data_IF_361631822315
#
_entry.id   IF_361631822315
#
_cell.length_a   1.000
_cell.length_b   1.000
_cell.length_c   1.000
_cell.angle_alpha   90.00
_cell.angle_beta   90.00
_cell.angle_gamma   90.00
#
_symmetry.space_group_name_H-M   'P 1'
#
loop_
_entity.id
_entity.type
_entity.pdbx_description
1 polymer ?
#
# COMPACT_ATOMS: atom_id res chain seq x y z
N UNK A 1 -25.71 9.08 -5.48
CA UNK A 1 -24.99 9.31 -6.79
C UNK A 1 -24.44 8.32 -6.82
N UNK A 2 -23.47 8.06 -7.86
CA UNK A 2 -22.62 6.74 -8.42
C UNK A 2 -21.61 7.64 -9.06
N UNK A 3 -20.13 7.13 -9.32
CA UNK A 3 -19.38 7.36 -9.89
C UNK A 3 -18.26 6.05 -10.27
N UNK A 4 -18.05 5.99 -11.67
CA UNK A 4 -17.23 4.84 -12.00
C UNK A 4 -15.81 5.31 -12.55
N UNK A 5 -14.61 4.88 -11.96
CA UNK A 5 -13.61 5.22 -12.54
C UNK A 5 -12.47 3.68 -13.10
N UNK A 6 -12.10 3.78 -14.04
CA UNK A 6 -11.20 3.02 -14.28
C UNK A 6 -9.56 3.28 -14.29
N UNK A 7 -7.90 2.47 -13.73
CA UNK A 7 -7.57 2.85 -13.29
C UNK A 7 -6.57 1.75 -14.34
N UNK A 8 -5.17 1.69 -14.54
CA UNK A 8 -4.03 1.01 -15.35
C UNK A 8 -3.34 1.16 -14.39
N UNK A 9 -2.45 -0.03 -13.57
CA UNK A 9 -1.07 0.54 -12.62
C UNK A 9 -0.39 -0.82 -12.52
N UNK A 10 1.24 -0.66 -12.99
CA UNK A 10 2.02 -1.00 -13.33
C UNK A 10 2.76 -2.20 -12.36
N UNK A 11 1.72 -3.01 -11.69
CA UNK A 11 1.98 -4.04 -10.55
C UNK A 11 0.74 -5.30 -11.19
N UNK A 12 1.27 -6.01 -10.50
CA UNK A 12 0.43 -6.97 -10.09
C UNK A 12 -1.01 -7.25 -9.24
N UNK A 13 -1.96 -8.00 -9.12
CA UNK A 13 -2.93 -7.63 -8.69
C UNK A 13 -3.12 -7.52 -7.51
N UNK A 14 -2.02 -9.11 -6.74
CA UNK A 14 -1.68 -8.81 -5.33
C UNK A 14 -1.25 -7.91 -4.41
N UNK A 15 -0.41 -7.00 -4.74
CA UNK A 15 -0.37 -5.81 -3.60
C UNK A 15 -1.47 -5.05 -4.00
N UNK A 16 -2.11 -4.58 -5.08
CA UNK A 16 -3.38 -4.00 -4.57
C UNK A 16 -4.47 -4.41 -3.84
N UNK A 17 -4.42 -5.70 -4.20
CA UNK A 17 -5.75 -6.21 -3.73
C UNK A 17 -5.21 -6.52 -2.00
N UNK A 18 -4.21 -6.56 -1.35
CA UNK A 18 -3.85 -6.47 -0.03
C UNK A 18 -4.30 -5.16 0.36
N UNK A 19 -3.26 -4.21 -0.38
CA UNK A 19 -3.48 -2.61 0.12
C UNK A 19 -4.75 -2.31 0.11
N UNK A 20 -5.66 -2.41 -0.48
CA UNK A 20 -7.54 -2.31 -0.52
C UNK A 20 -8.33 -3.03 0.12
N UNK A 21 -7.63 -4.56 0.56
CA UNK A 21 -8.63 -5.23 1.47
C UNK A 21 -8.00 -5.13 3.08
N UNK A 22 -7.22 -4.19 3.24
CA UNK A 22 -6.97 -3.57 4.62
C UNK A 22 -8.10 -2.35 4.83
N UNK A 23 -8.80 -2.73 5.69
CA UNK A 23 -9.76 -1.25 6.12
C UNK A 23 -9.14 0.32 6.61
N UNK A 24 -8.01 -0.36 7.61
CA UNK A 24 -7.35 1.01 7.86
C UNK A 24 -6.65 1.81 6.99
N UNK A 25 -6.26 0.96 6.03
CA UNK A 25 -5.36 1.66 4.93
C UNK A 25 -6.47 2.38 3.39
N UNK A 26 -7.80 1.64 3.70
CA UNK A 26 -8.99 2.05 2.70
C UNK A 26 -9.03 3.44 3.62
N UNK A 27 -9.44 3.47 4.94
CA UNK A 27 -10.07 4.72 5.15
C UNK A 27 -8.79 5.73 5.73
N UNK A 28 -7.56 5.52 5.32
CA UNK A 28 -6.85 6.70 5.33
C UNK A 28 -6.65 7.02 3.80
N UNK A 29 -6.60 6.52 3.21
CA UNK A 29 -7.03 6.63 1.46
C UNK A 29 -7.89 7.73 1.32
N UNK A 30 -9.23 7.35 1.83
CA UNK A 30 -10.20 7.67 1.45
C UNK A 30 -10.01 9.33 2.27
N UNK A 31 -9.85 9.53 3.12
CA UNK A 31 -9.51 11.00 4.18
C UNK A 31 -11.14 11.06 4.46
N UNK A 32 -11.93 10.49 4.35
CA UNK A 32 -13.16 11.14 4.89
C UNK A 32 -14.02 9.93 5.63
N UNK A 33 -13.33 8.64 5.95
CA UNK A 33 -14.03 7.06 6.81
C UNK A 33 -12.81 7.10 8.14
N UNK A 34 -13.51 7.05 9.11
CA UNK A 34 -12.46 6.49 10.23
C UNK A 34 -12.97 5.55 11.02
N UNK A 35 -12.18 4.73 11.28
CA UNK A 35 -12.79 3.33 12.35
C UNK A 35 -12.45 3.46 12.82
N UNK A 36 -13.55 3.55 14.27
CA UNK A 36 -13.73 4.01 15.81
C UNK A 36 -13.49 2.52 16.87
N UNK A 37 -13.89 1.44 15.92
CA UNK A 37 -14.12 0.33 16.30
C UNK A 37 -14.44 -1.09 15.46
N UNK A 38 -13.94 -2.06 15.78
CA UNK A 38 -14.01 -3.79 15.31
C UNK A 38 -15.54 -4.67 15.86
N UNK A 39 -16.02 -4.57 15.32
CA UNK A 39 -17.27 -5.87 15.96
C UNK A 39 -16.30 -7.47 16.27
N UNK A 40 -16.95 -7.45 17.62
CA UNK A 40 -15.99 -8.76 18.20
C UNK A 40 -17.52 -9.63 18.54
N UNK A 41 -17.14 -11.11 17.61
CA UNK A 41 -18.40 -12.24 17.68
C UNK A 41 -19.08 -12.35 19.17
N UNK A 42 -17.88 -12.88 19.66
CA UNK A 42 -18.45 -13.40 21.48
C UNK A 42 -18.57 -12.52 21.96
N UNK A 43 -18.43 -11.19 22.07
CA UNK A 43 -18.71 -10.36 23.08
C UNK A 43 -19.72 -9.19 22.28
N UNK A 44 -20.45 -9.94 21.12
CA UNK A 44 -21.28 -9.04 20.38
C UNK A 44 -21.75 -7.85 20.08
N UNK A 45 -20.57 -7.05 19.99
CA UNK A 45 -20.87 -5.06 20.22
C UNK A 45 -19.40 -4.75 19.64
N UNK A 46 -19.46 -3.67 19.45
CA UNK A 46 -18.25 -2.80 18.93
C UNK A 46 -17.29 -2.93 20.01
N UNK A 47 -15.86 -3.08 19.97
CA UNK A 47 -14.94 -2.87 21.09
C UNK A 47 -13.95 -1.84 20.32
N UNK A 48 -12.72 -1.25 21.29
CA UNK A 48 -11.36 -1.08 20.52
C UNK A 48 -10.71 -2.07 20.04
N UNK A 49 -9.65 -2.26 19.10
CA UNK A 49 -9.12 -3.28 18.33
C UNK A 49 -8.36 -3.76 19.54
N UNK A 50 -7.88 -3.13 20.38
CA UNK A 50 -7.33 -3.94 21.46
C UNK A 50 -7.68 -5.54 22.75
N UNK A 51 -8.46 -4.90 22.44
CA UNK A 51 -9.82 -5.56 23.46
C UNK A 51 -10.76 -6.60 23.00
N UNK A 52 -10.31 -6.50 21.28
CA UNK A 52 -10.69 -7.58 20.20
C UNK A 52 -10.75 -9.41 20.29
N UNK A 53 -10.83 -10.60 20.52
CA UNK A 53 -10.44 -11.42 20.92
C UNK A 53 -11.07 -12.47 19.42
N UNK A 54 -12.19 -11.78 19.03
CA UNK A 54 -12.48 -12.60 17.74
C UNK A 54 -13.17 -11.52 16.78
N UNK A 55 -12.86 -10.73 15.99
CA UNK A 55 -13.36 -9.79 15.20
C UNK A 55 -13.71 -10.56 13.61
N UNK A 56 -14.97 -9.72 13.34
CA UNK A 56 -15.60 -9.85 11.92
C UNK A 56 -15.01 -8.78 11.21
N UNK A 57 -15.53 -8.87 9.81
CA UNK A 57 -14.89 -7.91 8.68
C UNK A 57 -16.35 -6.70 8.76
N UNK A 58 -16.59 -6.04 10.35
CA UNK A 58 -17.49 -4.86 10.67
C UNK A 58 -16.94 -4.00 11.42
N UNK A 59 -16.76 -2.83 11.24
CA UNK A 59 -16.33 -1.75 11.91
C UNK A 59 -17.34 -0.82 12.40
N UNK A 60 -17.01 -0.58 13.64
CA UNK A 60 -18.10 0.94 13.79
C UNK A 60 -16.93 2.16 13.09
N UNK A 61 -17.65 3.02 12.48
CA UNK A 61 -16.96 4.03 11.49
C UNK A 61 -17.14 5.15 11.37
N UNK A 62 -16.47 6.26 11.42
CA UNK A 62 -17.90 7.35 10.69
C UNK A 62 -16.76 7.98 9.49
N UNK A 63 -18.39 8.75 9.38
CA UNK A 63 -18.12 9.41 7.86
C UNK A 63 -17.66 10.87 8.24
N UNK A 64 -17.06 11.57 7.65
CA UNK A 64 -16.50 13.00 7.85
C UNK A 64 -16.69 13.99 7.49
N UNK A 65 -17.21 15.02 6.63
CA UNK A 65 -17.50 15.91 5.72
C UNK A 65 -18.12 17.27 6.05
N UNK A 66 -16.93 18.23 5.00
CA UNK A 66 -17.29 19.59 5.15
C UNK A 66 -18.97 20.08 4.50
N UNK A 67 -19.48 20.82 4.95
CA UNK A 67 -20.91 21.03 4.35
C UNK A 67 -20.34 22.13 3.31
N UNK A 68 -21.33 23.19 2.62
CA UNK A 68 -21.37 24.08 1.91
C UNK A 68 -21.17 25.47 2.18
N UNK A 69 -21.33 25.80 3.40
CA UNK A 69 -20.63 26.56 4.91
C UNK A 69 -19.71 26.55 5.38
N UNK A 70 -18.76 25.62 4.93
CA UNK A 70 -17.64 25.28 6.22
C UNK A 70 -17.59 24.57 7.07
N UNK A 71 -18.84 23.95 7.47
CA UNK A 71 -19.10 23.36 8.55
C UNK A 71 -18.62 21.88 8.67
N UNK A 72 -17.80 20.86 9.51
CA UNK A 72 -17.43 20.24 9.24
C UNK A 72 -18.74 19.40 10.09
N UNK A 73 -19.07 18.17 9.50
CA UNK A 73 -20.11 17.08 9.87
C UNK A 73 -19.64 15.70 10.28
N UNK A 74 -19.95 14.73 10.88
CA UNK A 74 -19.76 13.55 10.98
C UNK A 74 -21.08 12.59 11.19
N UNK A 75 -21.17 11.16 10.87
CA UNK A 75 -22.21 10.39 10.93
C UNK A 75 -21.47 9.18 11.09
N UNK A 76 -22.26 8.65 12.47
CA UNK A 76 -21.64 7.37 12.54
C UNK A 76 -22.35 6.10 12.30
N UNK A 77 -21.95 5.47 12.06
CA UNK A 77 -22.67 3.74 11.38
C UNK A 77 -21.45 2.30 11.66
N UNK A 78 -21.95 1.62 10.34
CA UNK A 78 -21.49 0.36 10.43
C UNK A 78 -21.00 0.28 9.17
N UNK A 79 -20.01 -0.03 9.04
CA UNK A 79 -18.83 -0.31 7.97
C UNK A 79 -18.91 -1.88 7.90
N UNK A 80 -19.09 -2.24 6.97
CA UNK A 80 -18.79 -3.86 6.28
C UNK A 80 -17.82 -3.86 5.32
N UNK A 81 -17.26 -4.87 5.18
CA UNK A 81 -16.38 -5.19 4.31
C UNK A 81 -16.57 -6.87 3.86
N UNK A 82 -16.57 -7.04 2.58
CA UNK A 82 -16.38 -8.18 1.58
C UNK A 82 -15.38 -8.37 0.78
N UNK A 83 -14.78 -9.51 0.81
CA UNK A 83 -13.69 -9.94 0.19
C UNK A 83 -14.16 -10.97 -0.82
N UNK A 84 -13.87 -10.85 -2.27
CA UNK A 84 -14.79 -12.24 -2.84
C UNK A 84 -13.44 -11.63 -4.18
N UNK A 85 -13.08 -13.40 -5.10
CA UNK A 85 -12.55 -13.43 -5.64
C UNK A 85 -12.47 -12.20 -6.75
N UNK A 86 -11.36 -11.26 -6.72
CA UNK A 86 -11.19 -10.12 -7.74
C UNK A 86 -12.30 -9.19 -7.23
N UNK A 87 -12.83 -8.84 -6.09
CA UNK A 87 -13.93 -7.65 -5.94
C UNK A 87 -13.14 -7.50 -4.25
N UNK A 88 -13.65 -6.10 -3.72
CA UNK A 88 -13.51 -5.68 -2.76
C UNK A 88 -14.45 -4.59 -2.60
N UNK A 89 -15.58 -4.94 -1.61
CA UNK A 89 -16.44 -4.22 -1.45
C UNK A 89 -16.53 -4.02 0.14
N UNK A 90 -16.93 -2.78 0.29
CA UNK A 90 -17.06 -1.84 1.38
C UNK A 90 -18.54 -1.00 1.41
N UNK A 91 -19.12 -1.50 2.64
CA UNK A 91 -20.67 -0.93 2.64
C UNK A 91 -20.60 0.24 4.15
N UNK A 92 -21.19 1.05 3.67
CA UNK A 92 -21.34 1.74 5.14
C UNK A 92 -23.09 2.12 5.20
N UNK A 93 -23.19 2.61 6.56
CA UNK A 93 -25.18 2.74 6.62
C UNK A 93 -25.01 3.55 8.69
N UNK A 94 -25.47 4.65 8.41
CA UNK A 94 -25.33 5.80 9.25
C UNK A 94 -26.29 4.81 10.25
N UNK A 95 -26.05 5.32 11.37
CA UNK A 95 -26.88 5.17 12.72
C UNK A 95 -28.46 5.32 12.44
N UNK A 96 -28.40 6.59 12.11
CA UNK A 96 -29.81 7.20 11.35
C UNK A 96 -29.99 6.88 10.36
N UNK A 97 -29.77 5.59 9.32
CA UNK A 97 -29.59 5.60 8.37
C UNK A 97 -30.21 6.72 6.92
N UNK A 98 -29.83 7.62 7.68
CA UNK A 98 -29.36 9.05 6.97
C UNK A 98 -28.43 8.65 5.36
N UNK A 99 -27.06 8.12 5.96
CA UNK A 99 -26.03 7.83 4.75
C UNK A 99 -26.01 6.52 4.60
N UNK A 100 -26.26 6.18 3.48
CA UNK A 100 -25.82 4.77 2.98
C UNK A 100 -24.47 4.78 1.80
N UNK A 101 -23.46 4.82 1.77
CA UNK A 101 -22.80 4.16 1.24
C UNK A 101 -21.52 2.66 0.35
N UNK A 102 -21.04 2.84 -0.58
CA UNK A 102 -20.44 1.44 -0.90
C UNK A 102 -19.25 2.19 -2.02
N UNK A 103 -18.27 1.15 -1.95
CA UNK A 103 -17.13 1.60 -2.79
C UNK A 103 -17.05 -0.02 -3.35
N UNK A 104 -16.60 -0.11 -4.43
CA UNK A 104 -16.38 -1.70 -5.20
C UNK A 104 -15.08 -1.49 -5.61
N UNK A 105 -14.49 -2.12 -5.62
CA UNK A 105 -13.03 -2.36 -6.45
C UNK A 105 -13.20 -3.55 -6.92
N UNK A 106 -13.01 -3.38 -8.44
CA UNK A 106 -12.63 -4.56 -8.99
C UNK A 106 -11.40 -5.07 -9.96
N UNK A 107 -10.93 -6.26 -9.43
CA UNK A 107 -9.60 -6.06 -10.13
C UNK A 107 -9.29 -7.13 -11.91
N UNK A 108 -8.81 -6.65 -12.98
CA UNK A 108 -8.57 -7.68 -13.84
C UNK A 108 -7.20 -7.92 -14.45
N UNK A 109 -6.61 -8.54 -14.68
CA UNK A 109 -5.47 -8.67 -15.54
C UNK A 109 -5.57 -7.55 -17.24
N UNK A 110 -4.22 -7.18 -16.75
CA UNK A 110 -3.57 -6.16 -18.21
C UNK A 110 -2.10 -6.56 -18.55
N UNK A 111 -2.30 -6.20 -19.77
CA UNK A 111 -0.77 -6.36 -20.82
C UNK A 111 0.58 -5.89 -19.71
N UNK A 112 0.27 -4.49 -19.35
CA UNK A 112 1.19 -3.20 -18.62
C UNK A 112 0.71 -3.60 -16.95
N UNK A 113 0.29 -4.67 -16.53
CA UNK A 113 0.04 -4.78 -15.02
C UNK A 113 -1.12 -5.35 -14.49
N UNK A 114 -2.16 -4.24 -14.01
CA UNK A 114 -3.38 -4.90 -13.32
C UNK A 114 -4.35 -3.48 -13.57
N UNK A 115 -5.86 -4.17 -14.29
CA UNK A 115 -6.35 -3.09 -14.04
C UNK A 115 -7.46 -2.77 -13.29
N UNK A 116 -8.07 -1.51 -12.66
CA UNK A 116 -8.79 -1.49 -11.47
C UNK A 116 -10.43 -0.93 -11.74
N UNK A 117 -11.26 -1.22 -11.71
CA UNK A 117 -12.60 -0.48 -11.71
C UNK A 117 -12.74 -0.29 -10.15
N UNK A 118 -12.95 0.79 -10.44
CA UNK A 118 -13.35 1.79 -8.63
C UNK A 118 -15.16 1.89 -8.94
N UNK A 119 -15.86 1.90 -8.38
CA UNK A 119 -17.22 2.25 -8.31
C UNK A 119 -17.60 2.66 -7.25
N UNK A 120 -17.68 3.93 -6.62
CA UNK A 120 -18.49 4.49 -5.77
C UNK A 120 -20.12 4.65 -5.61
N UNK A 121 -20.60 4.58 -4.90
CA UNK A 121 -21.78 4.81 -4.64
C UNK A 121 -22.58 5.67 -3.12
N UNK A 122 -22.63 6.94 -3.22
CA UNK A 122 -23.71 7.54 -2.08
C UNK A 122 -25.05 8.36 -2.20
N UNK A 123 -25.56 7.21 -1.03
CA UNK A 123 -27.11 7.57 -1.12
C UNK A 123 -27.27 8.36 0.03
N UNK A 124 -27.89 9.47 0.34
CA UNK A 124 -28.06 10.47 1.47
C UNK A 124 -29.64 11.48 1.43
N UNK A 125 -30.12 10.87 2.17
CA UNK A 125 -31.57 11.33 2.44
C UNK A 125 -31.56 12.69 2.49
N UNK A 126 -32.37 13.41 1.48
CA UNK A 126 -32.56 14.31 1.34
C UNK A 126 -33.20 15.29 2.40
N UNK A 127 -33.08 16.59 2.73
CA UNK A 127 -33.48 17.81 4.39
C UNK A 127 -32.60 17.14 5.75
N UNK A 128 -31.98 16.09 5.53
CA UNK A 128 -31.32 16.11 6.95
C UNK A 128 -29.89 16.15 7.00
N UNK A 129 -29.10 16.20 5.87
CA UNK A 129 -27.63 16.44 6.00
C UNK A 129 -27.30 17.66 5.02
N UNK A 130 -26.63 18.56 5.55
CA UNK A 130 -25.64 19.97 5.20
C UNK A 130 -25.18 19.28 3.88
N UNK A 131 -25.42 19.98 2.55
CA UNK A 131 -25.11 19.10 1.16
C UNK A 131 -23.53 19.02 1.47
N UNK A 132 -23.23 18.07 1.23
CA UNK A 132 -20.93 17.68 1.19
C UNK A 132 -20.81 18.91 0.66
N UNK A 133 -19.86 19.25 0.49
CA UNK A 133 -18.85 20.07 -0.32
C UNK A 133 -17.68 18.91 -0.42
N UNK A 134 -18.28 19.26 -1.55
CA UNK A 134 -17.04 18.59 -2.15
C UNK A 134 -16.01 19.10 -3.60
N UNK A 135 -15.92 20.62 -3.59
CA UNK A 135 -14.72 21.80 -4.48
C UNK A 135 -15.26 21.51 -5.86
N UNK A 136 -14.90 21.05 -6.39
CA UNK A 136 -14.18 21.50 -8.12
C UNK A 136 -14.87 20.07 -8.82
N UNK A 137 -15.44 19.35 -8.22
CA UNK A 137 -15.83 17.38 -8.29
C UNK A 137 -17.42 17.49 -8.52
N UNK A 138 -17.99 16.49 -9.58
CA UNK A 138 -19.12 16.74 -9.80
C UNK A 138 -20.12 15.94 -8.64
N UNK A 139 -19.63 14.98 -7.55
CA UNK A 139 -20.31 14.74 -6.32
C UNK A 139 -19.07 14.53 -5.90
N UNK A 140 -19.73 13.83 -4.38
CA UNK A 140 -19.15 13.73 -2.99
C UNK A 140 -18.32 11.90 -3.53
N UNK A 141 -19.07 10.86 -4.32
CA UNK A 141 -18.84 9.85 -4.91
C UNK A 141 -17.11 10.03 -5.45
N UNK A 142 -17.53 11.18 -6.73
CA UNK A 142 -16.25 11.34 -7.58
C UNK A 142 -15.03 11.80 -6.72
N UNK A 143 -15.32 13.12 -5.76
CA UNK A 143 -14.46 13.58 -5.19
C UNK A 143 -13.63 12.33 -4.16
N UNK A 144 -14.14 11.28 -3.55
CA UNK A 144 -13.62 10.67 -2.92
C UNK A 144 -12.58 9.43 -3.70
N UNK A 145 -13.04 9.18 -5.05
CA UNK A 145 -12.30 8.46 -6.18
C UNK A 145 -10.96 9.18 -6.53
N UNK A 146 -11.59 10.24 -7.00
CA UNK A 146 -10.78 10.95 -7.75
C UNK A 146 -9.40 11.55 -7.02
N UNK A 147 -9.80 12.58 -5.84
CA UNK A 147 -9.30 13.35 -4.83
C UNK A 147 -8.64 12.79 -4.36
N UNK A 148 -9.00 11.78 -3.49
CA UNK A 148 -7.99 10.64 -2.74
C UNK A 148 -7.41 9.34 -3.22
N UNK A 149 -8.62 8.78 -2.92
CA UNK A 149 -7.82 7.03 -3.72
C UNK A 149 -7.43 6.69 -4.99
N UNK A 150 -7.26 7.62 -6.40
CA UNK A 150 -6.46 7.38 -7.44
C UNK A 150 -5.21 7.97 -7.10
N UNK A 151 -5.08 8.95 -6.47
CA UNK A 151 -3.89 9.56 -6.42
C UNK A 151 -3.09 8.59 -5.25
N UNK A 152 -3.67 8.22 -4.20
CA UNK A 152 -2.75 7.28 -3.53
C UNK A 152 -2.44 6.19 -3.92
N UNK A 153 -3.47 5.32 -5.19
CA UNK A 153 -2.82 4.57 -5.70
C UNK A 153 -2.29 4.57 -6.54
N UNK A 154 -1.51 5.91 -7.24
CA UNK A 154 -0.89 5.95 -8.48
C UNK A 154 0.75 6.78 -8.10
N UNK A 155 0.24 7.04 -6.54
CA UNK A 155 2.05 7.85 -6.18
C UNK A 155 2.13 7.31 -5.12
N UNK A 156 1.38 7.11 -4.34
CA UNK A 156 1.60 6.86 -2.66
C UNK A 156 1.65 5.52 -2.00
N UNK A 157 1.12 4.45 -3.16
CA UNK A 157 1.67 3.11 -2.91
C UNK A 157 2.91 2.87 -3.44
N UNK A 158 3.84 2.68 -2.50
CA UNK A 158 5.49 1.83 -2.44
C UNK A 158 4.95 0.24 -2.87
N UNK A 159 4.66 -0.60 -4.08
CA UNK A 159 4.42 -1.83 -3.85
C UNK A 159 5.70 -2.25 -3.12
N UNK A 160 6.25 -2.76 -2.30
CA UNK A 160 7.51 -3.50 -1.80
C UNK A 160 7.21 -4.81 -1.75
N UNK A 161 8.80 -5.45 -2.31
CA UNK A 161 9.17 -6.88 -2.45
C UNK A 161 9.15 -7.09 -0.68
N UNK A 162 8.44 -7.84 -0.34
CA UNK A 162 8.84 -7.81 1.39
C UNK A 162 10.30 -8.66 0.84
N UNK A 163 11.03 -8.64 1.10
CA UNK A 163 12.35 -8.86 1.52
C UNK A 163 12.81 -9.27 2.67
N UNK A 164 13.45 -10.61 3.51
CA UNK A 164 14.09 -10.24 4.51
C UNK A 164 15.59 -9.93 4.77
N UNK A 165 15.92 -9.29 5.30
CA UNK A 165 17.09 -9.28 6.14
C UNK A 165 17.72 -10.42 6.53
N UNK A 166 19.19 -10.91 5.83
CA UNK A 166 19.55 -12.05 6.04
C UNK A 166 20.95 -12.13 6.92
N UNK A 167 21.72 -10.36 6.33
CA UNK A 167 23.17 -10.22 7.59
C UNK A 167 22.90 -8.87 6.83
N UNK A 168 23.89 -8.26 7.97
CA UNK A 168 24.33 -6.85 8.21
C UNK A 168 25.29 -6.49 8.38
N UNK A 169 26.32 -5.95 7.86
CA UNK A 169 27.58 -5.64 8.22
C UNK A 169 28.20 -4.25 8.29
N UNK A 170 28.77 -3.79 9.46
CA UNK A 170 29.62 -2.61 8.89
C UNK A 170 31.38 -2.59 8.90
N UNK A 171 32.16 -2.02 8.21
CA UNK A 171 33.29 -2.34 8.11
C UNK A 171 34.06 -1.16 6.77
N UNK A 172 35.11 -1.67 7.06
CA UNK A 172 35.76 -1.00 5.62
C UNK A 172 35.14 -1.74 4.25
N UNK A 173 35.20 -0.78 2.67
CA UNK A 173 34.26 -0.98 1.93
C UNK A 173 34.83 -1.99 1.40
N UNK A 174 35.94 -2.67 1.13
CA UNK A 174 37.01 -3.44 0.39
C UNK A 174 37.11 -5.01 1.76
N UNK A 175 36.42 -5.27 2.78
CA UNK A 175 36.05 -6.03 3.94
C UNK A 175 34.48 -6.71 3.01
N UNK A 176 34.02 -5.68 3.23
CA UNK A 176 32.15 -5.27 2.58
C UNK A 176 32.35 -6.60 1.16
N UNK A 177 33.07 -6.09 0.55
CA UNK A 177 33.30 -6.95 -1.23
C UNK A 177 33.79 -8.17 -1.03
N UNK A 178 34.97 -8.08 -0.04
CA UNK A 178 35.46 -9.37 0.15
C UNK A 178 34.15 -10.44 0.93
N UNK A 179 33.21 -10.24 1.80
CA UNK A 179 32.20 -10.53 1.93
C UNK A 179 31.08 -10.81 1.22
N UNK A 180 31.33 -10.44 0.04
CA UNK A 180 30.30 -11.12 -0.92
C UNK A 180 29.64 -12.62 -1.41
N UNK A 181 31.44 -12.77 -1.75
CA UNK A 181 31.69 -13.86 -1.93
C UNK A 181 31.27 -15.39 -0.97
N UNK A 182 31.15 -14.82 0.22
CA UNK A 182 31.26 -15.67 1.66
C UNK A 182 29.36 -15.55 1.86
N UNK A 183 28.42 -14.79 1.48
CA UNK A 183 27.51 -14.82 1.08
C UNK A 183 26.61 -16.43 0.58
N UNK A 184 25.76 -16.49 1.74
CA UNK A 184 24.63 -17.95 1.37
C UNK A 184 24.37 -17.65 -0.33
N UNK A 185 24.22 -18.71 -1.22
CA UNK A 185 23.44 -18.45 -2.61
C UNK A 185 22.24 -18.57 -2.45
N UNK A 186 22.01 -17.32 -1.62
CA UNK A 186 19.85 -16.94 -2.25
C UNK A 186 19.69 -16.14 -3.66
N UNK A 187 18.77 -15.67 -3.85
CA UNK A 187 18.28 -14.96 -4.49
C UNK A 187 17.83 -13.39 -3.74
N UNK A 188 18.24 -13.00 -4.17
CA UNK A 188 18.41 -11.41 -3.23
C UNK A 188 18.57 -10.16 -3.49
N UNK A 189 19.06 -9.20 -2.87
CA UNK A 189 19.20 -7.62 -3.24
C UNK A 189 20.23 -7.52 -1.86
N UNK A 190 21.52 -6.99 -2.29
CA UNK A 190 23.09 -6.56 -1.71
C UNK A 190 22.90 -4.90 -1.68
N UNK A 191 22.86 -4.24 -0.85
CA UNK A 191 22.97 -2.90 -0.50
C UNK A 191 23.79 -2.25 0.17
N UNK A 192 24.82 -1.51 -0.18
CA UNK A 192 25.76 -0.94 0.51
C UNK A 192 25.76 0.87 1.07
N UNK A 193 25.76 0.68 1.81
CA UNK A 193 25.76 2.58 1.33
C UNK A 193 26.44 3.18 2.85
N UNK A 194 27.60 4.14 2.60
CA UNK A 194 28.17 4.92 2.63
C UNK A 194 28.11 6.69 2.98
N UNK A 195 29.04 7.00 3.67
CA UNK A 195 28.62 8.94 3.60
C UNK A 195 27.89 9.53 2.27
N UNK A 196 28.25 9.03 1.16
CA UNK A 196 28.58 9.95 0.17
C UNK A 196 28.03 9.21 -0.94
N UNK A 197 27.37 7.87 -0.59
CA UNK A 197 27.39 7.18 -1.77
C UNK A 197 26.47 5.71 -1.66
N UNK A 198 25.78 5.28 -2.16
CA UNK A 198 25.01 3.91 -1.93
C UNK A 198 24.74 3.19 -3.44
N UNK A 199 25.11 2.01 -2.89
CA UNK A 199 25.03 0.69 -4.15
C UNK A 199 24.13 -0.30 -3.66
N UNK A 200 23.69 -0.67 -4.64
CA UNK A 200 22.61 -1.72 -4.72
C UNK A 200 22.68 -2.70 -6.07
N UNK A 201 22.89 -3.80 -5.48
CA UNK A 201 22.96 -5.06 -6.70
C UNK A 201 22.04 -5.85 -6.41
N UNK A 202 20.92 -6.95 -7.67
CA UNK A 202 20.73 -8.44 -7.32
C UNK A 202 22.02 -9.23 -7.13
N UNK A 203 21.54 -9.98 -6.06
CA UNK A 203 22.66 -11.65 -5.94
C UNK A 203 21.99 -12.46 -6.53
N UNK A 204 21.92 -12.99 -7.30
CA UNK A 204 21.61 -14.33 -7.36
C UNK A 204 22.97 -15.64 -7.65
N UNK A 205 22.66 -16.60 -7.08
CA UNK A 205 23.80 -17.79 -6.42
C UNK A 205 25.31 -17.53 -6.35
N UNK A 206 25.19 -15.78 -5.61
CA UNK A 206 26.58 -15.61 -5.40
C UNK A 206 27.66 -14.71 -6.25
N UNK A 207 26.70 -14.46 -7.48
CA UNK A 207 27.02 -13.37 -8.43
C UNK A 207 26.33 -12.55 -8.67
N UNK A 208 26.88 -10.73 -8.42
CA UNK A 208 25.89 -9.92 -8.63
C UNK A 208 25.30 -9.05 -10.11
N UNK A 209 23.88 -8.89 -10.08
CA UNK A 209 23.03 -8.33 -11.45
C UNK A 209 22.84 -7.01 -11.14
N UNK A 210 22.71 -6.28 -11.98
CA UNK A 210 21.78 -5.12 -12.07
C UNK A 210 22.65 -4.34 -11.41
N UNK A 211 23.86 -4.20 -11.14
CA UNK A 211 24.66 -3.29 -10.17
C UNK A 211 23.95 -1.48 -10.39
N UNK A 212 24.20 -0.75 -9.58
CA UNK A 212 23.85 0.44 -9.62
C UNK A 212 24.28 1.22 -8.27
N UNK A 213 25.32 2.18 -8.52
CA UNK A 213 25.93 3.08 -7.78
C UNK A 213 25.52 4.41 -7.97
N UNK A 214 25.13 5.11 -6.70
CA UNK A 214 25.00 6.36 -7.00
C UNK A 214 26.30 7.06 -5.68
N UNK A 215 26.66 7.67 -6.43
CA UNK A 215 27.61 8.61 -5.77
C UNK A 215 27.52 10.24 -6.15
N UNK A 216 27.45 11.14 -5.03
CA UNK A 216 27.79 12.31 -5.20
C UNK A 216 26.85 13.23 -6.63
N UNK A 217 25.48 12.13 -6.11
CA UNK A 217 24.30 12.59 -7.03
C UNK A 217 24.33 11.99 -8.02
N UNK A 218 25.33 11.17 -9.27
CA UNK A 218 25.65 10.66 -10.28
C UNK A 218 25.27 9.10 -9.91
N UNK A 219 24.46 8.56 -11.14
CA UNK A 219 24.04 7.32 -10.90
C UNK A 219 25.25 6.67 -12.36
N UNK A 220 25.79 5.43 -11.79
CA UNK A 220 26.88 4.72 -12.65
C UNK A 220 26.02 3.20 -12.65
N UNK A 221 26.10 2.45 -13.56
CA UNK A 221 25.60 1.51 -14.29
C UNK A 221 26.70 0.19 -14.41
N UNK A 222 25.77 -1.08 -13.92
CA UNK A 222 26.60 -2.36 -15.08
C UNK A 222 28.20 -2.09 -13.81
N UNK A 223 29.09 -2.77 -15.01
CA UNK A 223 30.27 -3.28 -14.17
C UNK A 223 30.81 -1.99 -13.66
N UNK A 224 30.80 -0.63 -14.51
CA UNK A 224 31.27 0.18 -13.89
C UNK A 224 31.21 1.19 -12.47
N UNK A 225 29.66 0.29 -12.06
CA UNK A 225 29.95 0.56 -10.72
C UNK A 225 30.50 0.19 -9.50
N UNK A 226 30.56 -1.23 -9.73
CA UNK A 226 31.96 -2.12 -9.26
C UNK A 226 33.35 -2.00 -8.98
N UNK A 227 33.71 -0.96 -9.80
CA UNK A 227 34.62 -0.55 -10.06
C UNK A 227 34.89 0.63 -9.73
N UNK A 228 34.03 1.57 -9.69
CA UNK A 228 33.88 2.36 -8.93
C UNK A 228 33.75 2.49 -7.15
N UNK A 229 32.88 1.80 -7.23
CA UNK A 229 32.84 1.16 -5.57
C UNK A 229 33.73 1.15 -4.74
N UNK A 230 34.94 -0.04 -5.61
CA UNK A 230 36.51 -0.27 -5.01
C UNK A 230 37.21 0.60 -5.03
N UNK A 231 36.96 2.12 -5.82
CA UNK A 231 37.61 3.36 -5.98
C UNK A 231 37.53 4.15 -4.24
N UNK A 232 36.03 4.03 -4.26
CA UNK A 232 35.22 5.38 -2.80
C UNK A 232 36.31 5.09 -1.88
N UNK A 233 36.25 3.43 -1.52
CA UNK A 233 36.97 3.53 -0.38
C UNK A 233 36.47 3.80 1.19
N UNK A 234 36.79 3.67 2.20
CA UNK A 234 36.37 3.99 3.94
C UNK A 234 35.56 3.05 4.23
N UNK A 235 34.49 3.36 5.30
CA UNK A 235 33.35 2.73 5.98
C UNK A 235 32.11 2.85 5.35
N UNK A 236 32.30 2.09 5.65
CA UNK A 236 29.91 1.41 5.18
C UNK A 236 29.44 0.85 5.89
N UNK A 237 28.35 0.67 5.20
CA UNK A 237 27.14 -0.54 6.04
C UNK A 237 26.90 -1.19 4.61
N UNK A 238 27.31 -2.74 4.74
CA UNK A 238 26.16 -3.69 4.20
C UNK A 238 25.24 -4.38 4.42
N UNK A 239 23.88 -4.13 3.52
CA UNK A 239 22.94 -4.99 4.44
C UNK A 239 22.74 -5.93 2.90
N UNK A 240 22.22 -7.38 3.42
CA UNK A 240 21.36 -8.50 2.52
C UNK A 240 20.31 -9.29 2.52
N UNK A 241 19.42 -8.75 1.64
CA UNK A 241 18.30 -8.96 1.37
C UNK A 241 17.73 -10.55 0.82
N UNK A 242 17.10 -11.28 1.23
CA UNK A 242 16.64 -12.38 0.72
C UNK A 242 14.87 -12.30 0.23
N UNK A 243 15.27 -12.62 -1.27
CA UNK A 243 13.38 -12.28 -1.89
C UNK A 243 13.42 -13.87 -1.60
N UNK A 244 11.54 -14.27 -0.86
CA UNK A 244 11.19 -15.63 -0.70
C UNK A 244 10.21 -15.79 -1.53
N UNK A 245 11.22 -16.89 -2.39
CA UNK A 245 11.05 -17.48 -3.77
C UNK A 245 9.85 -18.16 -3.57
N UNK A 246 10.17 -19.54 -2.52
CA UNK A 246 8.78 -20.45 -2.07
C UNK A 246 7.52 -19.59 -2.00
N UNK A 247 7.77 -18.41 -1.25
CA UNK A 247 5.92 -17.71 -0.82
C UNK A 247 5.63 -17.28 -1.85
N UNK A 248 6.32 -16.48 -2.58
CA UNK A 248 6.48 -15.85 -4.26
C UNK A 248 5.22 -17.30 -5.12
N UNK A 249 6.47 -18.37 -5.08
CA UNK A 249 5.81 -19.42 -5.84
C UNK A 249 4.25 -20.12 -4.85
N UNK A 250 4.19 -20.41 -3.94
CA UNK A 250 3.30 -20.47 -3.03
C UNK A 250 1.92 -19.87 -3.37
N UNK A 251 1.72 -18.29 -3.27
CA UNK A 251 1.08 -17.43 -3.72
C UNK A 251 0.67 -17.24 -4.83
N UNK A 252 1.54 -17.92 -5.86
CA UNK A 252 1.42 -18.03 -7.46
C UNK A 252 0.16 -19.54 -7.54
N UNK A 253 0.50 -20.31 -6.64
CA UNK A 253 -0.27 -21.71 -7.28
C UNK A 253 -1.64 -21.66 -6.61
N UNK A 254 -1.72 -20.75 -5.29
CA UNK A 254 -2.75 -20.76 -4.59
C UNK A 254 -4.03 -19.48 -5.26
#
# INVERSE_FOLDING_TARGET
MSYVHELILGTTKSPLFYAISDPYRLVGMSGHINILGVYDKDKKKYVVPSEAENYENKYWASLIYEDTSGRLNASEGSLELSIIPNSIDYKFNSEDEKVKFSITFTFYSHASGSKINIMSKFDVKPGVLAKPFYGSFSSFAEHIVKGHIVPYLNKLITFGIEVKEIKRIKGELTELIGEIKNLPKVVGIISIKGENFSFASFLENGELKEMRLLYNKESIVGGDSIVKLLSIGGSAEMIVYEIPKDEIVTKILK
#
